data_IF_020849513735
#
_entry.id   IF_020849513735
#
_cell.length_a   1.000
_cell.length_b   1.000
_cell.length_c   1.000
_cell.angle_alpha   90.00
_cell.angle_beta   90.00
_cell.angle_gamma   90.00
#
_symmetry.space_group_name_H-M   'P 1'
#
loop_
_entity.id
_entity.type
_entity.pdbx_description
1 polymer ?
#
# COMPACT_ATOMS: atom_id res chain seq x y z
N UNK A 1 8.58 6.62 -0.09
CA UNK A 1 8.09 6.66 -1.25
C UNK A 1 6.65 7.85 -0.81
N UNK A 2 5.77 7.90 -1.37
CA UNK A 2 4.61 8.58 -1.45
C UNK A 2 3.87 8.53 -2.73
N UNK A 3 2.80 8.21 -2.43
CA UNK A 3 1.24 7.81 -3.96
C UNK A 3 0.08 8.96 -2.98
N UNK A 4 -0.35 9.97 -3.85
CA UNK A 4 -2.22 10.42 -3.56
C UNK A 4 -2.17 11.20 -2.04
N UNK A 5 -0.19 11.83 -1.12
CA UNK A 5 -0.73 11.79 0.29
C UNK A 5 -0.18 10.69 0.88
N UNK A 6 -0.39 9.79 0.53
CA UNK A 6 0.28 8.46 1.46
C UNK A 6 1.35 7.71 1.17
N UNK A 7 2.09 7.90 2.54
CA UNK A 7 3.28 7.12 2.36
C UNK A 7 3.21 5.81 2.07
N UNK A 8 4.24 5.01 1.51
CA UNK A 8 4.85 3.83 1.17
C UNK A 8 5.87 2.89 0.90
N UNK A 9 6.05 2.12 1.63
CA UNK A 9 7.30 1.70 1.85
C UNK A 9 7.32 0.08 1.40
N UNK A 10 8.88 -0.28 0.08
CA UNK A 10 8.93 -1.48 -0.47
C UNK A 10 10.29 -1.99 0.63
N UNK A 11 9.89 -3.13 1.14
CA UNK A 11 11.05 -3.59 1.43
C UNK A 11 11.32 -4.91 1.04
N UNK A 12 12.74 -5.08 0.92
CA UNK A 12 13.88 -6.24 0.37
C UNK A 12 13.40 -7.10 1.28
N UNK A 13 13.20 -8.43 1.01
CA UNK A 13 13.11 -9.90 1.57
C UNK A 13 14.42 -9.89 1.57
N UNK A 14 14.46 -11.20 2.17
CA UNK A 14 15.32 -11.83 2.78
C UNK A 14 16.25 -12.32 1.59
N UNK A 15 15.31 -13.33 0.80
CA UNK A 15 15.92 -13.65 -0.51
C UNK A 15 15.35 -12.48 -1.62
N UNK A 16 16.69 -12.70 -2.82
CA UNK A 16 16.83 -12.21 -3.74
C UNK A 16 15.52 -11.92 -4.64
N UNK A 17 15.22 -10.72 -5.16
CA UNK A 17 14.05 -10.73 -5.97
C UNK A 17 12.62 -10.65 -5.28
N UNK A 18 12.39 -10.42 -4.12
CA UNK A 18 11.35 -10.73 -2.79
C UNK A 18 11.28 -9.17 -2.61
N UNK A 19 9.79 -8.76 -2.54
CA UNK A 19 9.50 -7.54 -2.18
C UNK A 19 8.79 -7.41 -1.46
N UNK A 20 8.35 -6.49 -0.36
CA UNK A 20 7.10 -6.46 0.46
C UNK A 20 6.44 -5.18 0.37
N UNK A 21 5.21 -4.84 0.47
CA UNK A 21 4.72 -3.65 0.58
C UNK A 21 4.03 -3.19 1.67
N UNK A 22 4.39 -2.16 2.34
CA UNK A 22 3.45 -1.39 3.47
C UNK A 22 3.05 -0.10 3.35
N UNK A 23 1.90 0.00 3.65
CA UNK A 23 1.14 1.60 3.45
C UNK A 23 1.29 2.40 4.60
N UNK A 24 1.63 3.61 4.93
CA UNK A 24 1.20 4.46 5.90
C UNK A 24 0.20 5.32 5.68
N UNK A 25 -1.08 5.13 5.84
CA UNK A 25 -1.97 6.17 6.24
C UNK A 25 -2.38 6.44 7.72
N UNK A 26 -2.31 7.61 7.52
CA UNK A 26 -2.87 8.42 8.82
C UNK A 26 -2.13 7.46 10.08
N UNK A 27 -0.37 7.77 9.82
CA UNK A 27 0.45 6.77 10.75
C UNK A 27 0.21 5.44 11.19
N UNK A 28 -0.72 4.92 10.24
CA UNK A 28 -0.77 3.94 10.87
C UNK A 28 -0.25 2.55 9.86
N UNK A 29 0.54 1.40 9.89
CA UNK A 29 0.85 0.98 9.07
C UNK A 29 -0.36 -0.67 8.54
N UNK A 30 -0.06 -0.29 7.37
CA UNK A 30 -0.93 -1.30 6.47
C UNK A 30 -0.05 -2.13 5.87
N UNK A 31 0.08 -3.36 6.28
CA UNK A 31 1.26 -4.13 5.35
C UNK A 31 0.30 -4.79 4.39
N UNK A 32 0.80 -5.73 3.25
CA UNK A 32 -0.10 -5.97 2.13
C UNK A 32 0.39 -7.79 2.88
N UNK A 33 -0.27 -8.17 3.57
CA UNK A 33 -0.37 -9.88 3.95
C UNK A 33 -0.18 -10.48 2.80
N UNK A 34 0.52 -11.97 3.10
CA UNK A 34 0.42 -12.72 1.98
C UNK A 34 0.73 -12.02 0.78
N UNK A 35 1.42 -11.08 0.78
CA UNK A 35 1.90 -10.91 -0.71
C UNK A 35 3.44 -10.81 -0.94
N UNK A 36 3.64 -11.35 -1.81
CA UNK A 36 5.33 -11.26 -1.91
C UNK A 36 5.40 -10.69 -3.76
N UNK A 37 5.96 -9.76 -4.17
CA UNK A 37 6.26 -9.31 -5.27
C UNK A 37 8.12 -9.32 -5.62
N UNK A 38 8.08 -10.21 -7.37
CA UNK A 38 9.56 -10.13 -7.47
C UNK A 38 9.81 -8.96 -7.95
N UNK A 39 9.34 -8.20 -8.53
CA UNK A 39 9.71 -6.77 -9.11
C UNK A 39 9.35 -5.79 -8.17
N UNK A 40 10.15 -4.87 -8.10
CA UNK A 40 9.47 -3.54 -7.65
C UNK A 40 8.92 -2.40 -8.57
N UNK A 41 8.83 -2.83 -9.57
CA UNK A 41 7.67 -2.01 -9.88
C UNK A 41 6.44 -2.70 -9.91
N UNK A 42 6.40 -4.07 -9.94
CA UNK A 42 5.06 -4.86 -8.80
C UNK A 42 4.46 -4.60 -8.28
N UNK A 43 5.67 -4.27 -6.73
CA UNK A 43 4.96 -3.99 -5.95
C UNK A 43 4.96 -2.35 -5.54
N UNK A 44 5.49 -1.69 -6.57
CA UNK A 44 4.86 -0.16 -6.64
C UNK A 44 3.70 -0.09 -7.24
N UNK A 45 3.28 -0.54 -7.88
CA UNK A 45 1.87 -0.46 -8.72
C UNK A 45 0.79 -0.97 -7.80
N UNK A 46 1.20 -2.70 -6.74
CA UNK A 46 0.22 -2.91 -5.66
C UNK A 46 0.11 -1.82 -4.97
N UNK A 47 1.31 -1.26 -4.22
CA UNK A 47 1.71 0.01 -3.27
C UNK A 47 -0.14 0.95 -3.25
N UNK A 48 0.31 1.44 -4.77
CA UNK A 48 -0.68 2.53 -5.23
C UNK A 48 -2.25 2.04 -5.03
N UNK A 49 -2.31 0.76 -5.73
CA UNK A 49 -3.57 0.12 -5.76
C UNK A 49 -4.25 -0.08 -4.45
N UNK A 50 -3.49 -0.15 -3.59
CA UNK A 50 -3.79 -0.38 -2.26
C UNK A 50 -4.52 0.94 -1.59
N UNK A 51 -3.32 2.10 -1.89
CA UNK A 51 -3.99 3.16 -1.51
C UNK A 51 -4.76 3.96 -2.09
N UNK A 52 -5.02 3.44 -3.64
CA UNK A 52 -6.69 3.73 -4.10
C UNK A 52 -7.59 3.51 -3.32
N UNK A 53 -7.39 2.23 -2.96
CA UNK A 53 -8.68 1.17 -2.33
C UNK A 53 -8.56 2.09 -1.22
N UNK A 54 -8.07 2.17 0.19
CA UNK A 54 -7.92 3.31 1.25
C UNK A 54 -8.83 4.28 0.99
N UNK A 55 -8.50 5.20 -0.06
CA UNK A 55 -9.35 6.29 -0.34
C UNK A 55 -10.76 5.86 -0.54
N UNK A 56 -10.70 4.99 -1.63
CA UNK A 56 -12.42 5.20 -2.01
C UNK A 56 -12.92 4.35 -0.82
N UNK A 57 -12.38 3.64 -0.03
CA UNK A 57 -13.27 3.18 1.30
C UNK A 57 -13.51 4.34 1.98
N UNK A 58 -12.62 5.19 2.24
CA UNK A 58 -12.73 6.21 2.82
C UNK A 58 -13.91 7.71 2.75
N UNK A 59 -13.55 7.76 0.96
CA UNK A 59 -14.83 8.37 0.87
C UNK A 59 -16.46 7.69 0.90
N UNK A 60 -16.40 6.87 0.91
CA UNK A 60 -17.32 5.74 0.90
C UNK A 60 -18.20 6.00 2.35
N UNK A 61 -16.85 5.94 3.31
CA UNK A 61 -17.62 6.02 4.99
C UNK A 61 -17.94 7.29 5.00
N UNK A 62 -17.53 8.24 4.27
CA UNK A 62 -17.60 9.46 4.81
C UNK A 62 -19.05 9.80 3.94
N UNK A 63 -19.61 9.67 3.04
CA UNK A 63 -20.83 9.30 2.44
C UNK A 63 -22.06 8.85 3.10
N UNK A 64 -21.33 7.59 3.83
CA UNK A 64 -22.40 6.50 4.86
C UNK A 64 -23.15 7.63 6.33
N UNK A 65 -21.62 8.32 6.24
CA UNK A 65 -21.97 9.44 7.62
C UNK A 65 -22.85 10.28 7.61
N UNK A 66 -22.97 10.50 6.82
CA UNK A 66 -24.61 11.82 6.35
C UNK A 66 -25.59 10.75 6.83
#
# INVERSE_FOLDING_TARGET
MEYRGIRYTIRAGIERRQYRVVIHPDEVEVPAKNKIFFSRKDAEDYAQRMINRWLERKMVHQRHAR
#
